data_IF_539037111845
#
_entry.id   IF_539037111845
#
_cell.length_a   1.000
_cell.length_b   1.000
_cell.length_c   1.000
_cell.angle_alpha   90.00
_cell.angle_beta   90.00
_cell.angle_gamma   90.00
#
_symmetry.space_group_name_H-M   'P 1'
#
loop_
_entity.id
_entity.type
_entity.pdbx_description
1 polymer ?
#
# COMPACT_ATOMS: atom_id res chain seq x y z
N UNK A 1 -0.10 19.73 21.31
CA UNK A 1 -0.66 18.87 20.36
C UNK A 1 0.33 17.70 20.60
N UNK A 2 -0.28 16.50 20.67
CA UNK A 2 0.31 14.93 20.81
C UNK A 2 0.93 14.73 19.23
N UNK A 3 2.00 15.05 18.77
CA UNK A 3 2.03 14.53 17.56
C UNK A 3 1.86 12.72 17.80
N UNK A 4 1.44 12.14 16.96
CA UNK A 4 1.42 10.79 16.57
C UNK A 4 2.47 10.41 15.88
N UNK A 5 3.48 9.27 16.54
CA UNK A 5 4.20 8.90 15.90
C UNK A 5 4.12 7.94 14.63
N UNK A 6 4.85 7.94 13.84
CA UNK A 6 4.44 6.38 12.58
C UNK A 6 4.77 5.49 13.48
N UNK A 7 4.97 4.87 14.25
CA UNK A 7 5.26 3.95 15.24
C UNK A 7 3.34 3.08 15.62
N UNK A 8 3.20 4.18 16.48
CA UNK A 8 1.44 4.40 17.19
C UNK A 8 0.76 4.10 16.23
N UNK A 9 0.76 5.36 14.67
CA UNK A 9 -0.38 4.68 13.28
C UNK A 9 -0.05 3.48 12.74
N UNK A 10 1.24 2.78 12.68
CA UNK A 10 1.60 1.11 12.29
C UNK A 10 0.77 0.63 13.34
N UNK A 11 0.68 0.54 14.79
CA UNK A 11 -0.05 -0.44 15.51
C UNK A 11 -1.31 -0.46 15.49
N UNK A 12 -2.09 0.95 15.31
CA UNK A 12 -3.76 1.02 15.13
C UNK A 12 -4.00 0.50 13.76
N UNK A 13 -3.00 0.76 13.05
CA UNK A 13 -3.31 0.10 11.56
C UNK A 13 -3.44 -1.45 11.45
N UNK A 14 -2.17 -2.16 12.66
CA UNK A 14 -2.49 -3.19 12.54
C UNK A 14 -3.45 -4.09 13.65
N UNK A 15 -3.79 -3.92 14.21
CA UNK A 15 -4.81 -3.96 15.41
C UNK A 15 -6.13 -3.87 14.51
N UNK A 16 -6.14 -2.46 13.69
CA UNK A 16 -7.51 -2.84 13.13
C UNK A 16 -8.02 -3.79 12.33
N UNK A 17 -6.41 -4.08 11.22
CA UNK A 17 -6.92 -4.89 10.28
C UNK A 17 -6.83 -6.31 11.13
N UNK A 18 -6.50 -6.84 12.09
CA UNK A 18 -6.03 -8.08 12.93
C UNK A 18 -8.13 -8.21 13.23
N UNK A 19 -8.66 -6.89 13.54
CA UNK A 19 -10.31 -6.98 13.98
C UNK A 19 -10.95 -6.93 12.78
N UNK A 20 -10.25 -6.70 12.08
CA UNK A 20 -11.11 -6.82 10.29
C UNK A 20 -11.73 -5.69 10.19
N UNK A 21 -11.37 -4.46 11.08
CA UNK A 21 -12.09 -3.52 10.54
C UNK A 21 -11.62 -2.35 9.83
N UNK A 22 -12.02 -2.86 8.52
CA UNK A 22 -10.40 -2.15 7.30
C UNK A 22 -11.44 -0.80 7.13
N UNK A 23 -12.75 -0.67 7.09
CA UNK A 23 -13.31 0.95 7.25
C UNK A 23 -12.80 1.78 7.91
N UNK A 24 -11.85 1.40 9.28
CA UNK A 24 -11.81 2.29 10.20
C UNK A 24 -10.21 2.67 9.66
N UNK A 25 -9.36 1.26 9.04
CA UNK A 25 -7.89 1.51 8.50
C UNK A 25 -8.25 2.70 7.49
N UNK A 26 -8.77 2.39 6.74
CA UNK A 26 -9.30 3.34 5.38
C UNK A 26 -9.43 4.96 5.90
N UNK A 27 -9.99 4.66 6.73
CA UNK A 27 -10.53 6.76 7.18
C UNK A 27 -8.50 7.04 7.82
N UNK A 28 -8.67 5.96 9.06
CA UNK A 28 -7.53 6.80 9.80
C UNK A 28 -6.45 6.76 8.51
N UNK A 29 -6.12 5.92 7.70
CA UNK A 29 -4.78 6.53 6.16
C UNK A 29 -5.56 7.57 5.51
N UNK A 30 -6.39 7.80 5.34
CA UNK A 30 -7.02 9.42 4.77
C UNK A 30 -6.41 10.27 5.60
N UNK A 31 -6.79 10.08 6.93
CA UNK A 31 -6.52 11.62 8.19
C UNK A 31 -5.07 11.68 8.10
N UNK A 32 -4.33 10.45 8.10
CA UNK A 32 -2.59 10.66 8.13
C UNK A 32 -1.56 11.10 7.25
N UNK A 33 -2.36 10.80 5.51
CA UNK A 33 -1.59 10.76 4.63
C UNK A 33 -0.59 11.98 4.37
N UNK A 34 -0.45 12.91 4.47
CA UNK A 34 -0.31 14.24 4.75
C UNK A 34 0.77 14.57 5.57
N UNK A 35 -0.24 13.95 7.19
CA UNK A 35 1.25 14.03 8.49
C UNK A 35 2.19 13.46 7.98
N UNK A 36 2.60 12.30 7.05
CA UNK A 36 3.55 10.72 6.96
C UNK A 36 3.63 10.55 5.40
N UNK A 37 3.87 11.70 4.74
CA UNK A 37 3.91 11.99 3.32
C UNK A 37 5.33 11.71 3.21
N UNK A 38 6.72 11.52 4.00
CA UNK A 38 7.51 10.64 3.95
C UNK A 38 7.51 9.22 3.89
N UNK A 39 6.53 8.67 4.23
CA UNK A 39 6.09 7.41 4.39
C UNK A 39 5.57 6.34 3.41
N UNK A 40 5.23 7.34 2.14
CA UNK A 40 3.99 7.30 1.18
C UNK A 40 3.98 6.20 0.57
N UNK A 41 5.21 5.58 0.61
CA UNK A 41 5.61 3.71 -0.10
C UNK A 41 4.56 3.17 1.59
N UNK A 42 4.40 3.18 2.43
CA UNK A 42 4.22 2.33 3.93
C UNK A 42 2.58 2.92 3.57
N UNK A 43 2.28 3.98 3.29
CA UNK A 43 1.02 4.45 3.71
C UNK A 43 0.18 3.65 2.49
N UNK A 44 0.22 4.11 1.05
CA UNK A 44 -0.39 3.67 -0.18
C UNK A 44 -0.25 2.05 0.31
N UNK A 45 0.61 1.22 0.36
CA UNK A 45 0.67 0.18 0.52
C UNK A 45 -0.20 -0.45 1.34
N UNK A 46 -0.38 -0.30 2.72
CA UNK A 46 -1.89 -0.48 3.71
C UNK A 46 -2.89 0.10 2.93
N UNK A 47 -3.13 1.05 2.56
CA UNK A 47 -4.19 1.80 1.25
C UNK A 47 -4.65 0.48 0.24
N UNK A 48 -3.92 0.19 -0.26
CA UNK A 48 -4.24 -1.24 -1.48
C UNK A 48 -4.40 -2.37 -0.59
N UNK A 49 -3.72 -2.65 0.33
CA UNK A 49 -4.54 -3.58 1.22
C UNK A 49 -5.46 -3.87 1.43
N UNK A 50 -5.88 -2.52 2.18
CA UNK A 50 -7.27 -1.99 2.60
C UNK A 50 -8.49 -2.24 1.64
N UNK A 51 -8.55 -1.62 0.73
CA UNK A 51 -9.10 -1.67 -0.75
C UNK A 51 -9.32 -3.27 -1.08
N UNK A 52 -8.29 -3.73 -1.07
CA UNK A 52 -8.08 -5.05 -2.01
C UNK A 52 -9.49 -5.82 -1.01
N UNK A 53 -9.14 -5.75 0.33
CA UNK A 53 -9.92 -6.67 1.09
C UNK A 53 -11.14 -6.11 1.46
N UNK A 54 -11.75 -5.41 1.20
CA UNK A 54 -12.92 -4.93 0.88
C UNK A 54 -13.74 -5.26 -0.39
N UNK A 55 -12.99 -5.58 -0.99
CA UNK A 55 -13.40 -6.17 -2.73
C UNK A 55 -13.48 -4.86 -3.78
N UNK A 56 -12.58 -3.63 -3.32
CA UNK A 56 -12.14 -2.25 -4.46
C UNK A 56 -10.90 -2.89 -5.10
N UNK A 57 -10.95 -3.94 -5.58
CA UNK A 57 -9.43 -4.22 -6.90
C UNK A 57 -9.41 -3.13 -7.24
N UNK A 58 -10.16 -2.55 -7.99
CA UNK A 58 -9.55 -1.81 -9.23
C UNK A 58 -9.28 -0.22 -8.69
N UNK A 59 -9.61 0.24 -7.30
CA UNK A 59 -9.47 1.41 -6.59
C UNK A 59 -8.10 0.82 -6.18
N UNK A 60 -7.75 -0.58 -5.38
CA UNK A 60 -6.32 -0.61 -4.99
C UNK A 60 -5.27 -0.88 -6.24
N UNK A 61 -5.64 -1.55 -6.91
CA UNK A 61 -4.71 -1.36 -8.12
C UNK A 61 -4.34 0.45 -8.70
N UNK A 62 -5.35 1.09 -8.73
CA UNK A 62 -4.82 2.48 -9.12
C UNK A 62 -4.24 2.99 -8.14
N UNK A 63 -4.13 3.07 -6.88
CA UNK A 63 -3.18 3.87 -5.67
C UNK A 63 -2.35 3.24 -5.86
N UNK A 64 -1.92 1.74 -5.78
CA UNK A 64 -0.27 1.05 -6.67
C UNK A 64 0.03 1.99 -8.13
N UNK A 65 -0.59 1.72 -8.92
CA UNK A 65 0.03 2.46 -9.76
C UNK A 65 0.19 3.84 -10.16
N UNK A 66 -0.60 4.81 -9.37
CA UNK A 66 -0.43 6.11 -9.10
C UNK A 66 0.73 6.11 -8.41
N UNK A 67 0.87 5.57 -7.40
CA UNK A 67 2.27 5.68 -6.62
C UNK A 67 3.38 5.63 -7.43
N UNK A 68 3.60 4.15 -8.21
CA UNK A 68 4.80 3.95 -9.11
C UNK A 68 4.78 4.98 -9.72
N UNK A 69 4.13 5.38 -10.57
CA UNK A 69 3.60 6.67 -11.58
C UNK A 69 4.78 7.61 -10.70
N UNK A 70 4.58 7.96 -9.51
CA UNK A 70 5.66 9.02 -8.16
C UNK A 70 6.69 8.48 -8.19
N UNK A 71 7.16 7.58 -8.52
CA UNK A 71 8.20 7.01 -8.40
C UNK A 71 8.59 6.03 -6.81
N UNK A 72 7.02 6.00 -6.18
CA UNK A 72 7.10 4.92 -5.18
C UNK A 72 7.80 3.56 -5.33
N UNK A 73 8.58 3.03 -4.75
CA UNK A 73 9.31 1.32 -4.81
C UNK A 73 8.47 0.72 -3.83
N UNK A 74 7.98 -0.52 -4.24
CA UNK A 74 8.18 -1.71 -3.20
C UNK A 74 8.70 -2.40 -4.31
N UNK A 75 9.90 -3.16 -3.23
CA UNK A 75 10.07 -4.79 -2.89
C UNK A 75 9.09 -5.62 -4.17
N UNK A 76 9.63 -6.19 -5.24
CA UNK A 76 8.58 -6.82 -6.18
C UNK A 76 7.94 -7.71 -5.06
N UNK A 77 8.64 -9.06 -4.42
CA UNK A 77 7.79 -10.13 -3.81
C UNK A 77 7.29 -9.66 -2.50
N UNK A 78 7.11 -8.15 -2.12
CA UNK A 78 5.89 -7.51 -1.41
C UNK A 78 4.77 -7.86 -1.92
N UNK A 79 5.21 -7.16 -3.20
CA UNK A 79 3.83 -6.82 -4.08
C UNK A 79 2.48 -8.53 -4.10
N UNK A 80 4.23 -9.25 -4.77
CA UNK A 80 3.37 -10.61 -4.61
C UNK A 80 3.27 -11.58 -3.58
N UNK A 81 3.64 -11.53 -2.51
CA UNK A 81 3.72 -12.29 -1.33
C UNK A 81 2.71 -11.64 -0.52
N UNK A 82 2.14 -10.89 -0.57
CA UNK A 82 0.82 -10.31 0.30
C UNK A 82 -0.55 -10.58 -0.17
N UNK A 83 -0.91 -11.70 1.00
CA UNK A 83 -2.07 -12.45 1.36
C UNK A 83 -2.79 -11.36 0.93
N UNK A 84 -3.16 -10.26 1.12
CA UNK A 84 -4.28 -8.99 1.05
C UNK A 84 -4.44 -8.74 -0.52
N UNK A 85 -3.22 -8.47 -1.19
CA UNK A 85 -3.44 -8.48 -2.52
C UNK A 85 -3.08 -9.47 -3.39
N UNK A 86 -3.29 -11.06 -2.82
CA UNK A 86 -3.65 -12.09 -3.67
C UNK A 86 -4.92 -12.00 -4.79
N UNK A 87 -6.21 -11.20 -4.17
CA UNK A 87 -7.15 -11.28 -4.89
C UNK A 87 -7.17 -9.65 -6.36
N UNK A 88 -6.01 -9.08 -6.47
CA UNK A 88 -5.18 -8.72 -7.48
C UNK A 88 -4.70 -8.98 -8.70
N UNK A 89 -3.78 -10.82 -7.94
CA UNK A 89 -3.36 -11.10 -8.64
C UNK A 89 -3.97 -11.89 -10.11
N UNK A 90 -3.38 -11.79 -11.15
CA UNK A 90 -4.06 -11.93 -12.45
C UNK A 90 -4.05 -10.99 -13.01
N UNK A 91 -4.54 -9.48 -12.27
CA UNK A 91 -4.74 -8.48 -13.06
C UNK A 91 -3.76 -7.36 -13.48
N UNK A 92 -4.13 -7.44 -15.31
CA UNK A 92 -3.35 -6.65 -16.10
C UNK A 92 -2.36 -5.67 -15.82
N UNK A 93 -3.20 -4.60 -14.86
CA UNK A 93 -2.65 -3.03 -13.99
C UNK A 93 -1.51 -3.77 -12.63
N UNK A 94 -1.78 -4.52 -12.01
CA UNK A 94 -1.02 -4.80 -11.14
C UNK A 94 0.17 -5.44 -11.74
N UNK A 95 -0.13 -6.83 -12.54
CA UNK A 95 1.39 -7.15 -13.46
C UNK A 95 2.60 -6.13 -13.77
N UNK A 96 2.17 -5.10 -14.81
CA UNK A 96 2.24 -3.83 -14.68
C UNK A 96 3.34 -3.13 -13.54
N UNK A 97 2.83 -3.01 -12.68
CA UNK A 97 3.12 -2.55 -11.43
C UNK A 97 4.61 -3.47 -10.72
N UNK A 98 4.02 -4.09 -10.69
CA UNK A 98 5.23 -5.22 -10.64
C UNK A 98 6.60 -5.15 -11.50
N UNK A 99 5.92 -5.17 -12.64
CA UNK A 99 7.20 -4.95 -13.59
C UNK A 99 8.04 -4.08 -13.66
N UNK A 100 7.30 -3.05 -12.97
CA UNK A 100 7.53 -1.51 -13.33
C UNK A 100 8.74 -1.48 -11.51
N UNK A 101 8.48 -2.36 -10.77
CA UNK A 101 9.39 -2.09 -9.52
C UNK A 101 10.13 -3.14 -9.34
N UNK A 102 10.23 -4.26 -9.92
CA UNK A 102 11.54 -4.74 -11.07
C UNK A 102 12.66 -4.30 -11.76
N UNK A 103 12.02 -3.39 -12.47
CA UNK A 103 13.36 -2.56 -13.47
C UNK A 103 13.71 -1.40 -12.75
N UNK A 104 12.44 -0.75 -11.96
CA UNK A 104 13.66 0.21 -10.81
C UNK A 104 14.36 0.06 -10.16
N UNK A 105 14.33 -1.81 -9.08
CA UNK A 105 15.56 -2.49 -8.34
C UNK A 105 16.73 -2.29 -9.41
N UNK A 106 16.68 -3.47 -10.93
CA UNK A 106 17.62 -3.67 -11.35
C UNK A 106 18.44 -2.61 -11.90
N UNK A 107 17.92 -0.99 -12.12
CA UNK A 107 18.86 0.19 -12.32
C UNK A 107 19.06 0.75 -10.96
N UNK A 108 19.00 0.39 -9.61
CA UNK A 108 19.48 0.59 -8.31
C UNK A 108 20.67 -0.34 -8.07
N UNK A 109 20.92 -1.24 -8.92
CA UNK A 109 21.56 -1.97 -8.66
C UNK A 109 22.81 -2.29 -9.53
N UNK A 110 22.94 -0.90 -10.31
CA UNK A 110 24.24 -0.45 -11.32
C UNK A 110 24.96 0.96 -11.04
#
# INVERSE_FOLDING_TARGET
MSHQSFIDLQQQIIDFTIEGKYKAVQQLLNEKESEFAEKVDQMVFWKACVLASLGQKSEAVQVLEEAVDNGVWWHPDLLKKSADLYSLQGDRRFNKIIERCEQMDALKLR
#
